data_IF_491013175863
#
_entry.id   IF_491013175863
#
_cell.length_a   1.000
_cell.length_b   1.000
_cell.length_c   1.000
_cell.angle_alpha   90.00
_cell.angle_beta   90.00
_cell.angle_gamma   90.00
#
_symmetry.space_group_name_H-M   'P 1'
#
loop_
_entity.id
_entity.type
_entity.pdbx_description
1 polymer ?
#
# COMPACT_ATOMS: atom_id res chain seq x y z
N UNK A 1 -1.35 6.84 -18.76
CA UNK A 1 -0.01 5.56 -18.66
C UNK A 1 0.44 4.93 -19.45
N UNK A 2 -0.30 4.69 -20.68
CA UNK A 2 0.37 4.22 -22.11
C UNK A 2 0.86 5.14 -22.96
N UNK A 3 0.50 6.09 -22.75
CA UNK A 3 1.30 7.31 -23.35
C UNK A 3 2.90 7.29 -23.17
N UNK A 4 3.38 7.16 -21.76
CA UNK A 4 3.90 7.59 -21.01
C UNK A 4 5.12 6.82 -21.49
N UNK A 5 4.62 5.06 -21.33
CA UNK A 5 5.34 4.07 -22.03
C UNK A 5 5.64 4.15 -23.34
N UNK A 6 4.72 4.58 -24.19
CA UNK A 6 5.45 4.60 -25.69
C UNK A 6 6.48 6.01 -25.60
N UNK A 7 6.19 6.92 -24.94
CA UNK A 7 7.12 7.95 -24.78
C UNK A 7 9.01 7.58 -24.33
N UNK A 8 8.75 6.98 -23.41
CA UNK A 8 10.23 6.29 -22.69
C UNK A 8 10.40 5.34 -23.86
N UNK A 9 9.79 4.37 -24.52
CA UNK A 9 10.37 3.44 -25.39
C UNK A 9 11.19 4.27 -26.74
N UNK A 10 10.20 5.58 -27.23
CA UNK A 10 10.48 6.59 -28.34
C UNK A 10 11.93 6.74 -28.37
N UNK A 11 12.04 7.18 -26.55
CA UNK A 11 13.26 8.13 -25.99
C UNK A 11 14.55 7.09 -25.62
N UNK A 12 14.48 5.78 -26.31
CA UNK A 12 15.47 4.44 -26.12
C UNK A 12 15.76 4.57 -25.18
N UNK A 13 14.84 5.16 -23.90
CA UNK A 13 15.29 4.62 -22.28
C UNK A 13 15.64 2.78 -22.05
N UNK A 14 16.54 2.87 -22.12
CA UNK A 14 16.79 1.07 -21.53
C UNK A 14 16.46 0.77 -20.48
N UNK A 15 15.31 0.48 -20.27
CA UNK A 15 15.11 -0.41 -19.47
C UNK A 15 16.13 -0.98 -18.44
N UNK A 16 16.72 -0.51 -17.89
CA UNK A 16 18.16 -1.15 -16.68
C UNK A 16 17.09 -2.22 -16.68
N UNK A 17 17.74 -3.53 -17.05
CA UNK A 17 16.64 -4.79 -16.23
C UNK A 17 17.35 -4.80 -14.54
N UNK A 18 16.55 -4.94 -13.92
CA UNK A 18 17.12 -4.49 -12.08
C UNK A 18 17.23 -6.01 -11.84
N UNK A 19 18.75 -6.22 -11.81
CA UNK A 19 18.63 -7.70 -11.24
C UNK A 19 18.13 -7.89 -10.28
N UNK A 20 16.96 -8.74 -10.12
CA UNK A 20 16.11 -8.73 -8.89
C UNK A 20 17.05 -9.94 -8.23
N UNK A 21 17.93 -8.67 -6.97
CA UNK A 21 18.75 -9.34 -5.75
C UNK A 21 18.22 -10.49 -5.48
N UNK A 22 18.21 -11.95 -5.14
CA UNK A 22 17.85 -13.18 -4.67
C UNK A 22 17.78 -13.06 -3.13
N UNK A 23 17.73 -12.00 -2.38
CA UNK A 23 17.90 -11.80 -1.26
C UNK A 23 16.26 -11.76 -0.41
N UNK A 24 16.30 -13.09 -0.25
CA UNK A 24 15.27 -13.27 0.78
C UNK A 24 14.50 -12.62 1.87
N UNK A 25 13.23 -12.26 2.29
CA UNK A 25 13.01 -11.77 3.42
C UNK A 25 13.84 -12.08 4.96
N UNK A 26 14.39 -11.12 5.37
CA UNK A 26 14.78 -11.75 6.55
C UNK A 26 14.12 -11.78 7.73
N UNK A 27 14.05 -12.71 8.80
CA UNK A 27 12.75 -12.32 9.63
C UNK A 27 13.40 -11.34 11.00
N UNK A 28 14.27 -10.73 10.41
CA UNK A 28 14.63 -9.63 11.18
C UNK A 28 14.33 -8.27 10.32
N UNK A 29 14.32 -8.07 9.01
CA UNK A 29 13.05 -6.98 8.17
C UNK A 29 11.80 -7.22 8.56
N UNK A 30 11.44 -8.42 9.26
CA UNK A 30 9.52 -8.45 9.63
C UNK A 30 9.33 -8.11 11.25
N UNK A 31 10.79 -8.15 12.06
CA UNK A 31 10.63 -7.86 13.42
C UNK A 31 10.68 -6.51 13.43
N UNK A 32 11.61 -5.95 12.81
CA UNK A 32 12.35 -4.61 12.36
C UNK A 32 11.18 -3.23 12.06
N UNK A 33 10.00 -4.08 11.56
CA UNK A 33 8.76 -3.33 10.87
C UNK A 33 7.67 -3.38 11.39
N UNK A 34 7.56 -4.08 12.52
CA UNK A 34 6.26 -4.39 13.38
C UNK A 34 5.01 -3.06 13.90
N UNK A 35 6.15 -2.28 14.28
CA UNK A 35 5.08 -1.43 14.37
C UNK A 35 4.65 -0.45 12.99
N UNK A 36 5.69 -0.31 12.14
CA UNK A 36 5.35 0.34 10.91
C UNK A 36 3.92 -0.84 10.72
N UNK A 37 4.04 -2.16 10.70
CA UNK A 37 3.00 -3.05 9.84
C UNK A 37 1.52 -2.80 11.10
N UNK A 38 1.85 -2.40 12.59
CA UNK A 38 0.27 -2.01 13.44
C UNK A 38 -0.18 -0.26 12.82
N UNK A 39 0.56 0.40 12.74
CA UNK A 39 0.47 1.70 12.53
C UNK A 39 -0.70 1.75 10.79
N UNK A 40 0.55 0.77 10.19
CA UNK A 40 -0.33 1.27 8.40
C UNK A 40 -1.83 0.23 8.66
N UNK A 41 -1.74 -0.65 9.75
CA UNK A 41 -3.02 -1.25 9.26
C UNK A 41 -3.84 -0.37 10.06
N UNK A 42 -3.54 0.10 11.01
CA UNK A 42 -5.08 0.80 11.48
C UNK A 42 -5.01 2.44 10.68
N UNK A 43 -4.62 2.54 9.74
CA UNK A 43 -4.37 3.67 9.30
C UNK A 43 -5.26 3.25 8.01
N UNK A 44 -5.02 1.92 7.24
CA UNK A 44 -5.75 1.38 6.43
C UNK A 44 -7.47 1.18 7.08
N UNK A 45 -7.46 0.01 8.54
CA UNK A 45 -8.86 -0.21 8.60
C UNK A 45 -9.80 1.15 8.80
N UNK A 46 -9.15 2.58 9.41
CA UNK A 46 -9.83 3.79 9.47
C UNK A 46 -10.25 3.93 8.27
N UNK A 47 -9.21 3.79 7.53
CA UNK A 47 -9.79 4.43 5.91
C UNK A 47 -10.75 3.15 5.51
N UNK A 48 -11.05 2.09 5.63
CA UNK A 48 -11.64 1.17 5.21
C UNK A 48 -12.70 1.58 5.42
N UNK A 49 -13.31 1.81 6.73
CA UNK A 49 -14.28 2.17 7.56
C UNK A 49 -15.06 3.21 7.09
N UNK A 50 -14.32 4.07 5.98
CA UNK A 50 -14.97 5.18 5.45
C UNK A 50 -15.59 4.90 3.83
N UNK A 51 -16.78 4.88 3.13
CA UNK A 51 -17.47 4.26 2.08
C UNK A 51 -16.98 5.17 1.23
N UNK A 52 -16.34 4.82 -0.34
CA UNK A 52 -15.93 5.61 -1.62
C UNK A 52 -14.08 6.09 -1.42
N UNK A 53 -13.78 5.82 -0.12
CA UNK A 53 -12.22 6.40 0.01
C UNK A 53 -11.24 6.13 -0.54
N UNK A 54 -11.56 4.84 -0.81
CA UNK A 54 -10.53 3.67 -1.44
C UNK A 54 -9.00 3.37 -1.06
N UNK A 55 -8.80 2.17 -1.66
CA UNK A 55 -7.34 1.66 -1.15
C UNK A 55 -5.99 2.44 -1.60
N UNK A 56 -6.45 3.51 -2.52
CA UNK A 56 -5.04 4.22 -3.03
C UNK A 56 -4.90 4.96 -1.38
N UNK A 57 -5.52 5.81 -1.20
CA UNK A 57 -5.92 6.84 -0.49
C UNK A 57 -5.01 6.31 0.78
N UNK A 58 -5.61 5.13 0.93
CA UNK A 58 -5.22 4.34 2.68
C UNK A 58 -3.38 4.35 2.10
N UNK A 59 -3.19 3.28 1.42
CA UNK A 59 -1.86 3.15 0.99
C UNK A 59 -0.83 4.30 0.92
N UNK A 60 -1.52 5.20 0.14
CA UNK A 60 -0.93 6.86 -0.09
C UNK A 60 -0.23 7.32 1.44
N UNK A 61 -1.22 7.41 2.23
CA UNK A 61 -1.22 7.90 3.93
C UNK A 61 -0.67 7.43 4.96
N UNK A 62 -0.43 5.81 4.46
CA UNK A 62 0.41 4.71 5.28
C UNK A 62 1.88 4.88 5.41
N UNK A 63 1.58 5.35 3.81
CA UNK A 63 3.17 5.32 3.18
C UNK A 63 3.89 6.60 3.32
N UNK A 64 2.90 7.43 3.10
CA UNK A 64 3.40 9.35 4.00
C UNK A 64 3.94 9.10 5.28
N UNK A 65 3.16 8.03 5.95
CA UNK A 65 3.44 8.43 7.37
C UNK A 65 4.70 7.68 7.79
N UNK A 66 4.81 6.43 7.33
CA UNK A 66 5.77 5.36 7.45
C UNK A 66 7.30 6.51 7.25
N UNK A 67 6.96 6.89 5.96
CA UNK A 67 8.26 7.79 5.78
C UNK A 67 8.60 8.83 6.81
N UNK A 68 7.80 9.80 7.43
CA UNK A 68 7.49 10.74 8.32
C UNK A 68 8.64 9.96 9.54
N UNK A 69 8.16 9.15 9.75
CA UNK A 69 8.49 7.93 10.91
C UNK A 69 9.77 7.52 11.14
N UNK A 70 10.33 7.45 9.79
CA UNK A 70 11.16 6.36 9.60
C UNK A 70 12.87 6.99 10.06
N UNK A 71 13.44 6.70 10.26
CA UNK A 71 15.07 6.82 10.55
C UNK A 71 16.17 6.56 9.23
N UNK A 72 15.51 6.19 7.88
CA UNK A 72 16.06 6.71 6.45
C UNK A 72 15.30 7.14 5.45
N UNK A 73 14.38 8.30 5.68
CA UNK A 73 13.30 8.61 4.67
C UNK A 73 13.79 9.13 3.40
N UNK A 74 14.98 9.36 3.25
CA UNK A 74 15.44 9.28 2.54
C UNK A 74 16.03 8.05 1.31
N UNK A 75 15.92 6.85 1.80
CA UNK A 75 15.49 5.89 0.71
C UNK A 75 14.23 5.47 0.77
N UNK A 76 13.19 6.25 0.79
CA UNK A 76 11.83 6.06 0.32
C UNK A 76 11.15 6.42 -0.86
N UNK A 77 11.16 5.35 -1.81
CA UNK A 77 10.92 5.56 -3.52
C UNK A 77 12.68 4.95 -3.80
N UNK A 78 13.29 4.74 -3.82
CA UNK A 78 14.46 3.82 -3.77
C UNK A 78 14.40 2.42 -3.34
N UNK A 79 13.84 1.70 -3.19
CA UNK A 79 13.71 0.13 -2.90
C UNK A 79 13.47 -0.30 -1.17
N UNK A 80 12.74 0.83 -0.60
CA UNK A 80 12.74 0.98 0.84
C UNK A 80 11.60 -0.17 1.26
N UNK A 81 12.32 -1.36 1.77
CA UNK A 81 11.05 -2.62 2.48
C UNK A 81 10.23 -1.52 2.98
N UNK A 82 10.46 -0.65 4.19
CA UNK A 82 9.67 0.08 5.18
C UNK A 82 8.92 0.45 4.23
N UNK A 83 8.84 1.28 3.03
CA UNK A 83 7.62 2.13 2.13
C UNK A 83 6.63 0.78 1.72
N UNK A 84 7.14 -0.66 1.36
CA UNK A 84 6.40 -1.40 0.56
C UNK A 84 5.58 -2.03 1.76
N UNK A 85 6.25 -2.58 3.04
CA UNK A 85 5.31 -2.74 4.30
C UNK A 85 4.55 -2.06 4.80
N UNK A 86 4.53 -0.56 4.37
CA UNK A 86 2.88 0.06 4.74
C UNK A 86 2.46 0.22 4.35
N UNK A 87 2.40 0.01 2.78
CA UNK A 87 1.44 0.47 2.22
C UNK A 87 0.66 -1.04 1.67
N UNK A 88 1.29 -2.12 1.46
CA UNK A 88 0.84 -3.14 1.34
C UNK A 88 -0.06 -3.87 2.71
N UNK A 89 0.20 -3.12 4.12
CA UNK A 89 -0.02 -3.83 5.17
C UNK A 89 -1.74 -2.82 5.49
N UNK A 90 -1.75 -1.11 4.62
CA UNK A 90 -2.67 -0.39 4.77
C UNK A 90 -3.74 -1.18 3.75
N UNK A 91 -3.13 -1.63 2.39
CA UNK A 91 -4.21 -1.89 1.70
C UNK A 91 -5.05 -3.50 1.70
N UNK A 92 -4.48 -4.47 2.40
CA UNK A 92 -5.10 -5.37 3.43
C UNK A 92 -6.07 -4.88 4.37
N UNK A 93 -5.74 -4.11 5.09
CA UNK A 93 -6.48 -3.85 6.04
C UNK A 93 -7.37 -2.98 5.64
N UNK A 94 -7.25 -1.85 4.68
CA UNK A 94 -8.81 -1.21 4.18
C UNK A 94 -9.75 -2.43 3.78
N UNK A 95 -9.39 -3.72 3.55
CA UNK A 95 -10.36 -4.49 2.73
C UNK A 95 -11.53 -5.25 4.54
N UNK A 96 -10.55 -4.99 5.30
CA UNK A 96 -11.05 -5.68 6.53
C UNK A 96 -12.07 -4.34 6.76
N UNK A 97 -11.36 -3.48 6.78
CA UNK A 97 -12.13 -2.00 7.33
C UNK A 97 -13.80 -1.75 6.70
N UNK A 98 -13.37 -2.26 5.60
CA UNK A 98 -14.86 -1.82 4.39
C UNK A 98 -15.63 -3.20 4.72
N UNK A 99 -15.68 -4.11 5.38
CA UNK A 99 -16.53 -5.04 5.29
C UNK A 99 -17.45 -4.08 6.83
N UNK A 100 -16.50 -3.49 8.04
CA UNK A 100 -17.44 -3.15 8.65
C UNK A 100 -19.25 -2.31 8.46
N UNK A 101 -18.98 -1.14 7.66
CA UNK A 101 -19.87 -0.91 7.23
C UNK A 101 -21.18 -2.08 6.60
N UNK A 102 -20.25 -2.40 5.49
CA UNK A 102 -20.99 -3.50 4.88
C UNK A 102 -21.82 -4.24 5.56
N UNK A 103 -21.29 -5.04 6.65
CA UNK A 103 -22.13 -6.29 7.79
C UNK A 103 -22.75 -5.82 8.53
N UNK A 104 -22.22 -4.41 8.60
CA UNK A 104 -23.71 -3.67 10.21
C UNK A 104 -24.60 -2.83 9.80
N UNK A 105 -23.88 -2.42 8.12
CA UNK A 105 -25.25 -1.14 7.77
C UNK A 105 -26.05 -1.52 6.21
N UNK A 106 -25.04 -2.55 5.51
CA UNK A 106 -25.18 -2.87 3.96
C UNK A 106 -24.87 -1.67 3.01
N UNK A 107 -23.86 -0.82 4.00
CA UNK A 107 -23.36 -0.04 2.50
C UNK A 107 -22.44 -0.65 2.42
N UNK A 108 -21.59 -0.85 1.02
CA UNK A 108 -20.30 -1.24 0.47
C UNK A 108 -19.44 0.54 0.74
N UNK A 109 -18.35 -0.52 1.27
CA UNK A 109 -17.14 0.78 1.49
C UNK A 109 -16.49 0.85 0.07
N UNK A 110 -16.16 -0.50 -1.00
CA UNK A 110 -15.78 -0.38 -2.10
C UNK A 110 -16.40 -0.63 -2.94
N UNK A 111 -15.84 -0.37 -4.30
CA UNK A 111 -16.18 -1.51 -5.56
C UNK A 111 -16.42 -3.25 -5.30
N UNK A 112 -15.18 -3.57 -4.44
CA UNK A 112 -15.67 -5.09 -4.23
C UNK A 112 -16.57 -5.42 -3.32
N UNK A 113 -16.63 -4.89 -2.15
CA UNK A 113 -17.88 -4.98 -1.27
C UNK A 113 -19.14 -4.88 -2.08
N UNK A 114 -19.48 -3.76 -2.79
CA UNK A 114 -20.67 -3.57 -3.67
C UNK A 114 -21.18 -5.19 -4.26
N UNK A 115 -20.01 -4.94 -5.01
CA UNK A 115 -20.04 -6.84 -5.65
C UNK A 115 -20.81 -7.80 -4.92
N UNK A 116 -20.16 -7.96 -3.74
CA UNK A 116 -20.52 -8.89 -2.44
C UNK A 116 -21.55 -8.78 -1.63
N UNK A 117 -22.31 -7.56 -2.21
CA UNK A 117 -23.93 -7.60 -1.85
C UNK A 117 -25.03 -8.20 -2.90
N UNK A 118 -24.39 -8.37 -3.88
CA UNK A 118 -25.16 -8.26 -5.15
C UNK A 118 -25.06 -10.50 -5.21
#
# INVERSE_FOLDING_TARGET
QVLVTVEDVVRGVSLKESTVSKRGISLKDLTGNVVNFIRSSVIGTLIGIIPATGVSAASFLAYSEAKRFSKTPEMYGKGCVEGIAATESSNNAVCGGALIPLLTLGVPGDIITAIMLH
#
